data_IF_838674549742
#
_entry.id   IF_838674549742
#
_cell.length_a   1.000
_cell.length_b   1.000
_cell.length_c   1.000
_cell.angle_alpha   90.00
_cell.angle_beta   90.00
_cell.angle_gamma   90.00
#
_symmetry.space_group_name_H-M   'P 1'
#
loop_
_entity.id
_entity.type
_entity.pdbx_description
1 polymer ?
#
# COMPACT_ATOMS: atom_id res chain seq x y z
N UNK A 1 0.75 12.97 20.78
CA UNK A 1 0.12 13.13 19.58
C UNK A 1 1.28 12.38 18.17
N UNK A 2 2.32 12.27 18.76
CA UNK A 2 3.96 11.94 18.13
C UNK A 2 3.21 10.98 17.30
N UNK A 3 2.46 9.96 17.30
CA UNK A 3 2.00 9.03 16.16
C UNK A 3 0.79 9.24 15.80
N UNK A 4 0.17 9.76 15.27
CA UNK A 4 -1.09 9.72 14.45
C UNK A 4 -0.75 10.67 12.88
N UNK A 5 0.10 10.87 12.51
CA UNK A 5 0.60 11.65 11.31
C UNK A 5 2.42 10.58 11.04
N UNK A 6 1.59 10.52 10.06
CA UNK A 6 3.52 10.33 8.77
C UNK A 6 4.99 11.78 9.51
N UNK A 7 3.87 12.67 9.72
CA UNK A 7 5.12 13.93 9.69
C UNK A 7 5.96 13.68 11.01
N UNK A 8 5.30 13.21 12.06
CA UNK A 8 6.03 13.08 13.46
C UNK A 8 6.34 11.95 14.06
N UNK A 9 5.95 10.61 12.94
CA UNK A 9 6.49 9.31 13.30
C UNK A 9 8.00 9.13 13.10
N UNK A 10 8.56 8.69 14.14
CA UNK A 10 10.25 8.78 13.77
C UNK A 10 10.55 7.26 13.39
N UNK A 11 9.72 6.51 13.25
CA UNK A 11 9.99 4.89 12.48
C UNK A 11 10.05 4.77 10.94
N UNK A 12 10.41 3.85 10.59
CA UNK A 12 9.83 3.76 8.93
C UNK A 12 8.56 3.17 8.94
N UNK A 13 8.20 3.96 7.70
CA UNK A 13 6.05 3.38 7.68
C UNK A 13 6.19 3.27 5.91
N UNK A 14 7.19 3.94 5.49
CA UNK A 14 7.48 4.14 3.91
C UNK A 14 5.66 4.50 3.13
N UNK A 15 5.79 5.56 3.91
CA UNK A 15 4.18 6.25 3.91
C UNK A 15 2.81 5.18 4.41
N UNK A 16 3.01 4.31 4.81
CA UNK A 16 1.66 3.60 5.10
C UNK A 16 1.62 3.99 6.67
N UNK A 17 -0.47 3.94 6.81
CA UNK A 17 -0.53 4.23 7.50
C UNK A 17 -2.25 3.83 7.62
N UNK A 18 -2.63 3.13 7.16
CA UNK A 18 -4.03 2.33 7.27
C UNK A 18 -3.82 0.59 7.10
N UNK A 19 -4.84 0.02 7.26
CA UNK A 19 -4.96 -1.06 7.66
C UNK A 19 -5.67 -1.83 6.48
N UNK A 20 -5.47 -1.33 5.57
CA UNK A 20 -5.59 -1.77 3.86
C UNK A 20 -5.13 -3.40 3.89
N UNK A 21 -4.21 -3.80 4.14
CA UNK A 21 -2.98 -5.45 4.52
C UNK A 21 -4.35 -6.25 4.94
N UNK A 22 -4.27 -5.42 6.25
CA UNK A 22 -5.00 -6.70 6.35
C UNK A 22 -6.94 -6.84 6.03
N UNK A 23 -7.37 -5.76 5.63
CA UNK A 23 -8.29 -5.63 4.55
C UNK A 23 -8.43 -6.48 3.58
N UNK A 24 -7.24 -6.50 2.59
CA UNK A 24 -7.11 -7.02 1.49
C UNK A 24 -7.04 -8.42 1.93
N UNK A 25 -6.27 -8.89 2.90
CA UNK A 25 -5.72 -10.12 3.37
C UNK A 25 -7.51 -10.79 3.82
N UNK A 26 -7.94 -9.88 4.75
CA UNK A 26 -9.47 -10.57 4.82
C UNK A 26 -10.54 -10.94 3.64
N UNK A 27 -10.16 -10.35 2.73
CA UNK A 27 -11.17 -10.32 1.42
C UNK A 27 -10.17 -11.46 0.95
N UNK A 28 -9.11 -11.70 0.41
CA UNK A 28 -8.18 -12.75 -0.25
C UNK A 28 -9.07 -14.02 0.57
N UNK A 29 -8.92 -14.40 2.00
CA UNK A 29 -9.71 -15.27 2.26
C UNK A 29 -10.84 -15.38 2.51
N UNK A 30 -11.94 -14.66 1.83
CA UNK A 30 -13.28 -14.70 2.51
C UNK A 30 -13.59 -15.67 1.94
N UNK A 31 -13.61 -16.47 0.76
CA UNK A 31 -14.15 -17.92 0.35
C UNK A 31 -13.42 -19.09 1.78
N UNK A 32 -12.68 -19.10 2.15
CA UNK A 32 -12.06 -20.12 2.93
C UNK A 32 -12.41 -19.75 3.86
N UNK A 33 -12.86 -18.66 4.81
CA UNK A 33 -13.39 -18.33 6.34
C UNK A 33 -14.41 -19.02 6.04
N UNK A 34 -15.17 -19.76 5.39
CA UNK A 34 -16.54 -20.37 5.16
C UNK A 34 -16.29 -22.04 5.06
N UNK A 35 -15.03 -22.40 5.11
CA UNK A 35 -15.01 -24.02 5.43
C UNK A 35 -14.58 -24.02 6.97
N UNK A 36 -14.54 -25.43 7.58
CA UNK A 36 -14.01 -26.26 8.53
C UNK A 36 -12.60 -25.58 8.47
N UNK A 37 -12.27 -25.25 9.97
CA UNK A 37 -10.30 -24.87 10.15
C UNK A 37 -9.81 -25.61 9.74
N UNK A 38 -9.73 -26.76 9.60
CA UNK A 38 -8.84 -27.60 8.94
C UNK A 38 -8.50 -27.70 7.40
N UNK A 39 -9.68 -27.42 6.73
CA UNK A 39 -9.90 -27.21 5.10
C UNK A 39 -9.32 -25.53 5.31
N UNK A 40 -10.14 -24.95 5.65
CA UNK A 40 -9.67 -23.29 5.51
C UNK A 40 -7.78 -22.93 5.40
N UNK A 41 -7.32 -23.63 6.70
CA UNK A 41 -6.01 -23.29 6.77
C UNK A 41 -4.89 -23.64 5.51
N UNK A 42 -5.67 -25.29 5.31
CA UNK A 42 -4.82 -25.92 3.95
C UNK A 42 -5.57 -24.96 2.46
N UNK A 43 -6.90 -24.55 2.22
CA UNK A 43 -6.83 -23.82 1.50
C UNK A 43 -5.89 -22.00 1.84
N UNK A 44 -5.83 -21.33 2.99
CA UNK A 44 -4.90 -20.60 2.83
C UNK A 44 -3.03 -20.96 2.64
N UNK A 45 -2.97 -22.34 3.02
CA UNK A 45 -1.53 -22.26 2.57
C UNK A 45 -1.26 -22.53 1.18
N UNK A 46 -2.38 -23.31 0.28
CA UNK A 46 -2.23 -23.26 -0.84
C UNK A 46 -2.23 -22.08 -1.78
N UNK A 47 -3.34 -21.01 -1.52
CA UNK A 47 -3.21 -19.96 -1.88
C UNK A 47 -1.54 -19.10 -1.41
N UNK A 48 -1.20 -18.68 -0.32
CA UNK A 48 -0.09 -18.79 -0.39
C UNK A 48 1.17 -19.30 -0.80
N UNK A 49 1.31 -20.47 -0.73
CA UNK A 49 2.36 -20.96 -2.22
C UNK A 49 2.18 -20.52 -3.03
N UNK A 50 1.20 -20.66 -3.85
CA UNK A 50 0.93 -20.44 -5.78
C UNK A 50 1.50 -18.64 -5.38
N UNK A 51 0.86 -17.57 -4.30
CA UNK A 51 1.55 -16.62 -4.35
C UNK A 51 2.79 -16.55 -4.26
N UNK A 52 3.60 -17.15 -3.32
CA UNK A 52 5.32 -17.06 -2.98
C UNK A 52 6.20 -17.26 -3.97
N UNK A 53 5.28 -18.44 -4.97
CA UNK A 53 6.01 -18.84 -6.21
C UNK A 53 5.76 -17.79 -7.60
N UNK A 54 4.71 -17.67 -7.68
CA UNK A 54 4.27 -16.26 -8.86
C UNK A 54 5.03 -14.73 -8.42
N UNK A 55 5.77 -14.86 -7.13
CA UNK A 55 6.38 -13.72 -7.01
C UNK A 55 7.42 -13.61 -6.82
N UNK A 56 8.06 -14.67 -6.59
CA UNK A 56 9.38 -15.30 -7.04
C UNK A 56 9.94 -15.60 -8.14
N UNK A 57 9.34 -15.84 -8.99
CA UNK A 57 8.95 -15.88 -10.99
C UNK A 57 9.17 -14.71 -11.31
N UNK A 58 8.32 -13.86 -10.86
CA UNK A 58 8.12 -12.54 -11.23
C UNK A 58 9.57 -11.27 -10.83
N UNK A 59 9.99 -11.64 -9.69
CA UNK A 59 11.24 -11.25 -9.27
C UNK A 59 12.34 -11.37 -9.87
N UNK A 60 12.47 -12.78 -10.33
CA UNK A 60 13.34 -13.05 -11.27
C UNK A 60 13.75 -12.56 -13.03
N UNK A 61 12.29 -11.99 -13.08
CA UNK A 61 12.47 -11.59 -14.28
C UNK A 61 13.11 -9.78 -14.34
N UNK A 62 13.20 -9.22 -13.22
CA UNK A 62 13.69 -7.93 -12.76
C UNK A 62 15.13 -8.19 -13.20
N UNK A 63 15.45 -7.02 -13.97
CA UNK A 63 16.93 -6.65 -14.36
C UNK A 63 17.19 -5.47 -13.35
N UNK A 64 16.27 -4.28 -13.57
CA UNK A 64 16.35 -3.26 -12.28
C UNK A 64 16.84 -3.40 -10.98
N UNK A 65 17.96 -2.73 -10.75
CA UNK A 65 17.80 -2.49 -8.85
C UNK A 65 16.93 -2.04 -7.83
N UNK A 66 15.69 -1.52 -8.29
CA UNK A 66 14.52 -1.44 -8.08
C UNK A 66 13.43 -1.88 -8.23
N UNK A 67 12.67 -2.37 -7.24
CA UNK A 67 11.29 -2.64 -8.19
C UNK A 67 10.82 -1.61 -8.90
N UNK A 68 10.59 -2.81 -10.32
CA UNK A 68 9.82 -2.19 -11.23
C UNK A 68 8.86 -0.61 -10.73
N UNK A 69 7.93 -0.57 -10.00
CA UNK A 69 6.99 0.60 -9.96
C UNK A 69 7.83 1.57 -8.87
N UNK A 70 8.85 0.97 -8.26
CA UNK A 70 9.82 2.64 -7.37
C UNK A 70 10.82 2.59 -8.64
N UNK A 71 11.08 1.93 -9.21
CA UNK A 71 11.99 2.44 -10.52
C UNK A 71 11.59 3.66 -11.08
N UNK A 72 9.98 3.30 -11.91
CA UNK A 72 9.39 4.56 -12.49
C UNK A 72 8.73 5.44 -11.33
N UNK A 73 8.83 5.37 -10.31
CA UNK A 73 8.78 6.45 -9.57
C UNK A 73 9.75 7.48 -9.47
N UNK A 74 10.53 6.89 -9.08
CA UNK A 74 11.92 7.43 -9.40
C UNK A 74 12.47 8.03 -10.35
N UNK A 75 12.21 7.78 -11.52
CA UNK A 75 12.78 8.63 -12.53
C UNK A 75 11.66 9.58 -12.69
N UNK A 76 10.33 9.64 -12.74
CA UNK A 76 9.34 10.67 -12.56
C UNK A 76 9.95 11.89 -11.64
N UNK A 77 10.43 11.03 -10.29
CA UNK A 77 10.78 12.63 -9.36
C UNK A 77 12.36 12.87 -9.86
N UNK A 78 13.24 12.11 -10.24
CA UNK A 78 14.00 12.64 -10.77
C UNK A 78 13.91 13.54 -12.20
N UNK A 79 13.16 13.16 -12.92
CA UNK A 79 13.09 13.99 -13.79
C UNK A 79 12.00 15.86 -13.23
N UNK A 80 11.29 15.62 -12.46
CA UNK A 80 10.51 16.81 -11.70
C UNK A 80 11.75 17.32 -10.80
N UNK A 81 12.92 17.47 -10.56
CA UNK A 81 13.47 17.91 -9.44
C UNK A 81 14.92 18.79 -10.73
N UNK A 82 15.06 18.35 -11.98
CA UNK A 82 15.79 18.92 -12.78
C UNK A 82 15.86 20.67 -12.89
N UNK A 83 14.60 21.01 -13.10
CA UNK A 83 14.36 22.29 -12.96
C UNK A 83 14.55 23.20 -11.77
N UNK A 84 14.57 22.32 -10.83
CA UNK A 84 14.97 23.37 -9.55
C UNK A 84 16.18 23.72 -9.19
N UNK A 85 16.18 24.95 -8.65
CA UNK A 85 17.13 25.95 -8.38
C UNK A 85 17.80 25.04 -7.05
N UNK A 86 19.09 24.93 -7.17
CA UNK A 86 19.81 24.33 -6.02
C UNK A 86 21.26 25.72 -5.57
N UNK A 87 21.09 25.65 -3.96
CA UNK A 87 21.94 26.00 -3.30
C UNK A 87 23.37 25.19 -2.53
N UNK A 88 24.52 25.27 -2.53
CA UNK A 88 24.77 24.29 -1.87
C UNK A 88 25.51 25.32 -0.77
N UNK A 89 25.12 24.88 0.48
CA UNK A 89 26.13 25.22 1.80
C UNK A 89 27.12 24.46 2.25
N UNK A 90 27.09 24.30 3.32
CA UNK A 90 28.66 23.57 3.89
C UNK A 90 27.92 22.50 4.02
N UNK A 91 29.05 21.25 3.81
CA UNK A 91 28.91 20.06 4.16
C UNK A 91 27.93 19.12 3.02
N UNK A 92 27.04 18.69 3.73
CA UNK A 92 26.20 17.82 2.35
C UNK A 92 25.02 18.50 2.82
N UNK A 93 25.11 20.09 2.68
CA UNK A 93 23.96 20.93 2.90
C UNK A 93 23.20 21.46 1.83
N UNK A 94 21.83 21.47 1.08
CA UNK A 94 21.60 22.05 0.41
C UNK A 94 20.17 22.78 0.55
N UNK A 95 20.16 24.23 -0.39
CA UNK A 95 18.86 24.94 -0.25
C UNK A 95 18.66 24.52 -1.25
N UNK A 96 17.33 24.20 -1.43
CA UNK A 96 16.36 23.87 -2.80
C UNK A 96 15.30 24.49 -2.89
N UNK A 97 14.75 25.40 -3.84
CA UNK A 97 13.83 26.08 -3.99
C UNK A 97 12.92 26.06 -4.98
N UNK A 98 11.48 25.58 -4.39
CA UNK A 98 10.54 25.36 -5.90
C UNK A 98 9.82 26.40 -5.47
N UNK A 99 8.41 26.01 -5.56
CA UNK A 99 7.46 27.14 -4.74
C UNK A 99 7.79 27.84 -3.29
N UNK A 100 8.89 27.05 -2.36
CA UNK A 100 8.86 28.01 -1.85
C UNK A 100 10.45 26.93 -1.12
N UNK A 101 11.53 27.93 -0.36
CA UNK A 101 12.50 27.38 0.22
C UNK A 101 12.96 25.85 1.19
N UNK A 102 13.36 25.00 0.53
CA UNK A 102 13.47 23.75 1.41
C UNK A 102 15.05 23.07 1.47
N UNK A 103 15.39 22.99 2.84
CA UNK A 103 16.56 22.78 3.06
C UNK A 103 16.53 20.64 3.30
N UNK A 104 17.73 20.90 2.58
CA UNK A 104 18.30 18.86 1.98
C UNK A 104 19.61 18.98 3.12
N UNK A 105 19.50 17.82 3.29
CA UNK A 105 20.42 17.09 4.02
C UNK A 105 21.01 15.60 3.57
N UNK A 106 21.76 15.49 2.73
CA UNK A 106 22.11 14.42 2.33
C UNK A 106 22.99 13.42 3.36
N UNK A 107 24.00 13.92 4.48
CA UNK A 107 24.30 12.85 5.25
C UNK A 107 23.79 12.30 5.76
N UNK A 108 22.35 12.99 6.69
CA UNK A 108 21.24 12.20 7.49
C UNK A 108 20.26 12.46 6.53
N UNK A 109 19.98 11.99 5.61
CA UNK A 109 19.25 11.73 4.65
C UNK A 109 17.72 12.34 4.66
N UNK A 110 17.58 13.68 4.97
CA UNK A 110 16.31 14.73 5.19
C UNK A 110 16.24 16.13 4.48
N UNK A 111 14.83 15.98 4.02
CA UNK A 111 14.38 17.23 3.49
C UNK A 111 13.37 18.00 4.58
N UNK A 112 13.60 19.22 4.48
CA UNK A 112 12.24 20.04 5.53
C UNK A 112 10.98 19.76 4.69
N UNK A 113 10.57 19.07 3.89
CA UNK A 113 9.36 18.57 3.14
C UNK A 113 9.20 17.47 3.70
N UNK A 114 9.78 16.88 4.59
CA UNK A 114 9.49 15.29 5.44
C UNK A 114 9.29 14.04 4.25
N UNK A 115 9.24 14.20 2.91
CA UNK A 115 8.75 13.53 2.26
C UNK A 115 10.01 12.06 1.97
N UNK A 116 11.26 12.97 2.12
CA UNK A 116 11.93 11.56 1.75
C UNK A 116 12.18 10.76 3.10
N UNK A 117 11.89 11.40 4.22
CA UNK A 117 11.81 10.44 5.61
C UNK A 117 10.63 9.44 6.07
N UNK A 118 9.79 10.15 5.15
CA UNK A 118 8.25 9.53 5.00
C UNK A 118 7.84 7.95 4.28
N UNK A 119 8.55 8.56 2.99
CA UNK A 119 8.61 7.57 1.90
C UNK A 119 9.72 6.65 1.67
N UNK A 120 10.84 7.30 2.64
CA UNK A 120 12.21 6.51 2.22
C UNK A 120 12.71 6.54 0.94
N UNK A 121 12.33 7.14 0.07
CA UNK A 121 12.36 7.63 -1.39
C UNK A 121 13.29 8.99 -1.21
N UNK A 122 14.48 9.67 -1.78
CA UNK A 122 14.58 11.00 -2.23
C UNK A 122 13.10 12.05 -2.69
N UNK A 123 12.47 13.02 -1.89
CA UNK A 123 11.92 13.47 -2.88
C UNK A 123 12.55 13.89 -4.26
N UNK A 124 11.52 15.69 -4.63
CA UNK A 124 12.35 16.12 -5.91
C UNK A 124 13.25 16.97 -5.51
N UNK A 125 13.22 17.43 -4.00
CA UNK A 125 13.94 18.64 -3.40
C UNK A 125 15.39 17.65 -3.29
N UNK A 126 15.42 16.56 -2.67
CA UNK A 126 16.72 16.01 -2.57
C UNK A 126 17.53 15.42 -3.85
N UNK A 127 16.59 14.76 -4.58
CA UNK A 127 16.74 14.61 -5.95
C UNK A 127 17.64 15.82 -6.74
N UNK A 128 17.11 16.78 -6.36
CA UNK A 128 17.78 18.37 -7.11
C UNK A 128 19.36 18.22 -6.68
N UNK A 129 19.54 18.28 -5.46
CA UNK A 129 20.62 18.24 -4.09
C UNK A 129 21.91 17.12 -4.60
N UNK A 130 20.91 15.88 -4.72
CA UNK A 130 21.67 14.80 -5.30
C UNK A 130 22.89 14.91 -6.67
N UNK A 131 22.26 15.24 -7.40
CA UNK A 131 22.33 15.59 -8.82
C UNK A 131 23.84 16.58 -9.15
N UNK A 132 23.71 17.08 -8.20
CA UNK A 132 24.93 18.24 -7.93
C UNK A 132 26.05 17.64 -6.88
N UNK A 133 26.29 15.94 -7.36
CA UNK A 133 27.12 15.53 -6.84
C UNK A 133 27.27 14.37 -7.66
N UNK A 134 28.43 13.85 -7.58
CA UNK A 134 28.79 12.66 -8.86
C UNK A 134 27.70 11.41 -7.80
N UNK A 135 27.19 11.77 -7.28
CA UNK A 135 26.60 10.51 -6.61
C UNK A 135 25.52 9.91 -6.94
N UNK A 136 24.50 8.92 -7.49
CA UNK A 136 23.93 7.94 -8.00
C UNK A 136 22.69 8.05 -7.03
N UNK A 137 21.14 8.73 -6.98
CA UNK A 137 19.72 8.80 -6.48
C UNK A 137 19.95 7.50 -5.76
N UNK A 138 19.88 5.95 -6.47
CA UNK A 138 19.75 5.24 -6.30
C UNK A 138 20.21 4.49 -4.51
N UNK A 139 21.78 5.00 -4.26
CA UNK A 139 22.27 5.14 -3.03
C UNK A 139 21.69 5.68 -1.64
N UNK A 140 20.70 6.68 -2.25
CA UNK A 140 19.92 7.26 -1.05
C UNK A 140 18.41 6.59 -0.72
N UNK A 141 17.70 5.36 -1.74
CA UNK A 141 16.90 4.75 -1.58
C UNK A 141 16.87 3.89 -0.50
N UNK A 142 15.91 4.10 0.28
CA UNK A 142 15.80 2.40 1.15
C UNK A 142 16.07 1.28 0.67
N UNK A 143 17.00 0.40 1.28
CA UNK A 143 17.13 -0.88 0.65
C UNK A 143 15.75 -1.67 0.66
N UNK A 144 14.66 -1.30 1.60
CA UNK A 144 13.89 -1.94 1.50
C UNK A 144 12.65 -2.17 0.09
N UNK A 145 12.98 -1.39 -0.84
CA UNK A 145 12.86 -1.35 -1.88
C UNK A 145 13.51 -1.75 -3.16
N UNK A 146 14.56 -2.48 -2.72
CA UNK A 146 15.48 -3.50 -4.06
C UNK A 146 14.99 -4.83 -4.33
N UNK A 147 15.12 -4.88 -5.36
CA UNK A 147 15.06 -6.23 -6.22
C UNK A 147 15.37 -7.35 -5.12
N UNK A 148 16.59 -7.03 -4.30
CA UNK A 148 17.35 -8.55 -3.92
C UNK A 148 16.68 -8.42 -2.60
N UNK A 149 16.23 -7.41 -1.77
CA UNK A 149 15.75 -7.42 -0.98
C UNK A 149 14.29 -8.34 -1.09
N UNK A 150 13.21 -7.68 -1.97
CA UNK A 150 12.19 -8.26 -2.03
C UNK A 150 12.71 -10.22 -2.76
N UNK A 151 13.72 -10.64 -3.30
CA UNK A 151 13.97 -11.93 -3.71
C UNK A 151 13.80 -12.59 -2.37
N UNK A 152 14.77 -11.80 -0.88
CA UNK A 152 14.78 -11.93 0.06
C UNK A 152 13.11 -12.49 1.00
N UNK A 153 12.87 -11.46 0.75
CA UNK A 153 11.36 -11.50 1.16
C UNK A 153 10.56 -13.01 0.85
N UNK A 154 10.41 -13.36 0.12
CA UNK A 154 10.14 -14.54 -0.93
C UNK A 154 10.70 -15.70 -1.44
N UNK A 155 12.57 -15.31 -0.53
CA UNK A 155 12.98 -17.07 -0.92
C UNK A 155 12.52 -18.55 -0.48
N UNK A 156 11.74 -18.05 0.99
CA UNK A 156 10.96 -19.39 1.63
C UNK A 156 10.14 -19.72 0.93
N UNK A 157 9.81 -21.40 0.70
CA UNK A 157 8.96 -21.98 0.09
C UNK A 157 8.19 -22.62 1.28
N UNK A 158 6.74 -22.74 0.56
CA UNK A 158 5.50 -23.39 1.19
C UNK A 158 5.67 -24.69 0.38
N UNK A 159 6.08 -25.85 1.04
CA UNK A 159 5.97 -27.63 0.33
C UNK A 159 4.44 -27.92 0.16
N UNK A 160 3.92 -28.52 -0.77
CA UNK A 160 2.80 -28.84 -0.63
C UNK A 160 2.99 -30.13 0.53
N UNK A 161 1.63 -30.11 1.11
CA UNK A 161 1.38 -31.21 1.64
C UNK A 161 0.76 -32.14 1.28
N UNK A 162 1.00 -33.87 0.77
CA UNK A 162 0.45 -35.06 0.06
C UNK A 162 -0.64 -35.46 1.03
N UNK A 163 -1.51 -36.16 0.88
CA UNK A 163 -2.83 -36.65 1.22
C UNK A 163 -2.19 -38.26 2.46
N UNK A 164 -1.46 -38.52 1.81
CA UNK A 164 -0.68 -39.92 2.81
C UNK A 164 -0.20 -38.92 4.05
N UNK A 165 0.55 -38.31 3.97
CA UNK A 165 1.14 -37.01 5.21
C UNK A 165 0.15 -36.38 5.78
N UNK A 166 -1.61 -36.07 5.63
CA UNK A 166 -2.29 -35.74 6.36
C UNK A 166 -2.93 -37.06 7.68
N UNK A 167 -3.23 -37.00 8.75
CA UNK A 167 -3.96 -37.17 9.53
C UNK A 167 -4.71 -38.22 9.04
N UNK A 168 -5.12 -39.09 9.01
CA UNK A 168 -6.42 -39.91 8.85
C UNK A 168 -7.60 -39.61 9.59
N UNK A 169 -8.78 -39.19 8.78
CA UNK A 169 -10.07 -38.84 9.84
C UNK A 169 -10.48 -40.00 10.58
N UNK A 170 -9.22 -39.97 11.40
CA UNK A 170 -9.31 -41.05 12.87
C UNK A 170 -10.59 -40.76 13.19
N UNK A 171 -11.49 -41.41 13.57
CA UNK A 171 -12.55 -41.74 14.72
C UNK A 171 -13.59 -40.51 14.07
N UNK A 172 -14.34 -41.27 13.47
CA UNK A 172 -15.79 -40.17 12.65
C UNK A 172 -16.52 -39.90 14.19
N UNK A 173 -16.20 -40.47 15.42
CA UNK A 173 -16.73 -40.09 17.01
C UNK A 173 -16.53 -38.31 17.38
N UNK A 174 -15.57 -37.74 16.52
CA UNK A 174 -14.99 -36.57 17.10
C UNK A 174 -15.41 -35.77 16.04
N UNK A 175 -15.97 -35.99 15.51
CA UNK A 175 -16.41 -34.81 14.56
C UNK A 175 -17.34 -33.40 15.20
N UNK A 176 -15.55 -32.28 15.20
CA UNK A 176 -16.39 -31.44 15.53
C UNK A 176 -17.59 -30.89 14.89
N UNK A 177 -19.21 -30.32 15.19
CA UNK A 177 -19.86 -29.79 14.36
C UNK A 177 -19.93 -28.46 14.54
N UNK A 178 -20.12 -27.53 13.58
CA UNK A 178 -19.42 -26.04 13.51
C UNK A 178 -20.74 -25.87 15.02
N UNK A 179 -20.59 -24.62 15.79
CA UNK A 179 -21.25 -23.95 16.67
C UNK A 179 -22.51 -23.69 15.93
N UNK A 180 -23.90 -24.23 16.20
CA UNK A 180 -24.57 -22.93 15.27
C UNK A 180 -24.93 -21.48 15.75
N UNK A 181 -24.08 -20.96 15.11
CA UNK A 181 -24.33 -19.66 15.01
C UNK A 181 -25.39 -19.23 14.30
N UNK A 182 -26.12 -18.81 15.13
CA UNK A 182 -27.35 -17.89 14.60
C UNK A 182 -26.73 -16.70 13.70
N UNK A 183 -26.82 -16.59 12.83
CA UNK A 183 -26.31 -14.34 12.68
C UNK A 183 -26.43 -13.85 13.87
N UNK A 184 -25.77 -13.47 14.06
CA UNK A 184 -26.16 -12.30 14.99
C UNK A 184 -26.43 -10.70 14.68
N UNK A 185 -27.53 -10.06 15.00
CA UNK A 185 -27.72 -8.78 14.17
C UNK A 185 -27.05 -8.20 14.13
N UNK A 186 -26.08 -7.38 12.91
CA UNK A 186 -25.17 -6.95 12.61
C UNK A 186 -25.41 -5.45 12.78
N UNK A 187 -24.63 -4.34 12.88
CA UNK A 187 -24.99 -3.54 12.46
C UNK A 187 -25.88 -3.33 11.15
N UNK A 188 -26.67 -2.53 10.47
CA UNK A 188 -27.15 -2.63 9.08
C UNK A 188 -26.01 -2.21 8.27
N UNK A 189 -25.62 -2.92 6.91
CA UNK A 189 -24.85 -2.10 5.86
C UNK A 189 -24.98 -0.71 5.46
N UNK A 190 -24.39 0.17 6.25
CA UNK A 190 -24.23 1.47 5.82
C UNK A 190 -23.24 1.95 4.63
N UNK A 191 -23.34 2.57 3.95
CA UNK A 191 -22.61 2.71 2.98
C UNK A 191 -21.61 3.49 3.22
N UNK A 192 -20.39 3.37 2.88
CA UNK A 192 -19.57 4.09 3.52
C UNK A 192 -19.50 5.34 2.77
N UNK A 193 -19.82 6.16 3.72
CA UNK A 193 -19.37 7.56 3.93
C UNK A 193 -17.83 7.77 3.32
N UNK A 194 -18.06 8.54 2.00
CA UNK A 194 -16.89 8.77 1.15
C UNK A 194 -16.12 10.09 1.95
N UNK A 195 -14.91 9.93 2.18
CA UNK A 195 -14.38 11.29 3.11
C UNK A 195 -14.49 12.65 2.33
N UNK A 196 -14.09 13.43 2.73
CA UNK A 196 -14.99 15.23 2.10
C UNK A 196 -13.27 15.24 1.30
N UNK A 197 -12.20 14.30 0.75
CA UNK A 197 -11.40 14.82 1.04
C UNK A 197 -11.31 14.68 -0.77
N UNK A 198 -12.38 13.60 -1.30
CA UNK A 198 -12.42 13.68 -2.79
C UNK A 198 -13.54 14.64 -3.09
N UNK A 199 -13.72 14.75 -4.60
CA UNK A 199 -15.03 15.91 -5.36
C UNK A 199 -16.08 14.71 -4.69
N UNK A 200 -17.02 15.49 -4.27
CA UNK A 200 -18.22 15.24 -3.65
C UNK A 200 -19.21 15.03 -5.18
N UNK A 201 -19.35 13.54 -5.99
CA UNK A 201 -20.19 13.77 -6.94
C UNK A 201 -21.18 14.69 -7.14
N UNK A 202 -21.94 15.60 -7.87
CA UNK A 202 -23.07 15.87 -7.67
C UNK A 202 -23.99 15.87 -7.99
N UNK A 203 -25.19 15.29 -6.94
CA UNK A 203 -26.03 14.32 -6.66
C UNK A 203 -27.30 15.06 -7.99
N UNK A 204 -27.33 14.12 -9.07
CA UNK A 204 -28.49 14.37 -9.77
C UNK A 204 -29.81 13.51 -9.69
N UNK A 205 -31.19 14.25 -9.93
CA UNK A 205 -32.22 13.57 -9.80
C UNK A 205 -32.14 12.79 -10.97
N UNK A 206 -32.57 11.16 -10.96
CA UNK A 206 -33.26 10.67 -11.93
C UNK A 206 -34.45 10.76 -12.37
N UNK A 207 -35.10 11.76 -11.95
CA UNK A 207 -36.70 12.06 -12.15
C UNK A 207 -36.59 13.09 -13.10
N UNK A 208 -36.25 14.11 -12.64
CA UNK A 208 -35.64 15.41 -12.97
C UNK A 208 -34.80 15.84 -14.06
N UNK A 209 -33.90 15.50 -13.16
CA UNK A 209 -32.61 15.43 -14.35
C UNK A 209 -31.79 17.12 -13.15
N UNK A 210 -32.49 17.87 -12.34
CA UNK A 210 -31.71 18.70 -11.54
C UNK A 210 -30.60 18.35 -10.21
N UNK A 211 -29.42 18.96 -9.95
CA UNK A 211 -28.84 18.57 -8.99
C UNK A 211 -29.30 18.73 -7.59
N UNK A 212 -28.44 18.35 -6.56
CA UNK A 212 -28.53 18.36 -5.20
C UNK A 212 -30.00 17.80 -4.17
N UNK A 213 -30.41 16.65 -5.31
CA UNK A 213 -31.53 15.78 -4.60
C UNK A 213 -31.66 14.81 -5.36
N UNK A 214 -32.14 13.63 -4.87
CA UNK A 214 -32.32 12.65 -5.62
C UNK A 214 -33.95 12.45 -5.76
N UNK A 215 -34.58 11.56 -6.45
CA UNK A 215 -35.51 10.73 -6.76
C UNK A 215 -36.99 10.77 -5.79
N UNK A 216 -35.76 10.43 -4.88
CA UNK A 216 -36.79 10.25 -3.05
C UNK A 216 -37.24 11.48 -2.69
N UNK A 217 -36.32 13.10 -2.82
CA UNK A 217 -36.85 14.19 -1.93
C UNK A 217 -37.14 14.94 -3.73
N UNK A 218 -37.64 14.34 -4.34
CA UNK A 218 -37.62 15.39 -5.70
C UNK A 218 -39.13 16.15 -5.48
N UNK A 219 -39.47 17.26 -5.22
CA UNK A 219 -40.26 18.10 -5.34
C UNK A 219 -40.84 18.53 -6.64
N UNK A 220 -40.00 18.29 -7.64
CA UNK A 220 -40.14 18.94 -9.05
C UNK A 220 -41.21 18.21 -10.22
N UNK A 221 -42.17 19.22 -10.16
CA UNK A 221 -43.81 18.43 -11.31
C UNK A 221 -42.91 18.23 -12.69
N UNK A 222 -42.48 16.83 -13.00
CA UNK A 222 -42.83 16.72 -14.05
C UNK A 222 -43.59 16.76 -15.20
N UNK A 223 -43.52 17.37 -15.59
CA UNK A 223 -44.54 17.59 -17.59
C UNK A 223 -44.38 16.30 -18.06
N UNK A 224 -45.63 15.70 -18.07
CA UNK A 224 -45.69 14.53 -18.76
C UNK A 224 -45.53 14.99 -20.63
#
# INVERSE_FOLDING_TARGET
>A
MAHWSNYLFGGDRWGEMYSNVAESFNAWIKEARHLPVTKMVDSIRFKLMRMLCNRREQANKWETYLCPDIHSKVEIIVEDSRNLRVGRCVDDRYEVIDQCSNSVDLAIRTCSCRRWQVYGIPCKHACAAIMQTDTNVHRFISGYFTVDNYKLAYKEAIFPIPDDDRPSDGNRELRLRPPVTRRQPGRPRRKRIESQAFDVRELHCSRCHGSGHNRRSCNETVAD
#
